data_IF_257971954387
#
_entry.id   IF_257971954387
#
_cell.length_a   1.000
_cell.length_b   1.000
_cell.length_c   1.000
_cell.angle_alpha   90.00
_cell.angle_beta   90.00
_cell.angle_gamma   90.00
#
_symmetry.space_group_name_H-M   'P 1'
#
loop_
_entity.id
_entity.type
_entity.pdbx_description
1 polymer ?
#
# COMPACT_ATOMS: atom_id res chain seq x y z
N UNK A 1 -14.21 9.98 40.13
CA UNK A 1 -13.11 10.40 39.83
C UNK A 1 -12.04 9.88 39.01
N UNK A 2 -12.60 8.98 38.32
CA UNK A 2 -11.85 7.80 37.11
C UNK A 2 -11.73 8.32 35.69
N UNK A 3 -12.92 9.22 35.28
CA UNK A 3 -13.12 9.38 33.84
C UNK A 3 -12.55 10.33 33.22
N UNK A 4 -11.70 11.83 34.25
CA UNK A 4 -10.68 12.89 34.37
C UNK A 4 -9.13 11.91 33.82
N UNK A 5 -8.94 11.68 34.46
CA UNK A 5 -7.42 11.03 34.03
C UNK A 5 -7.50 9.87 32.57
N UNK A 6 -8.76 9.40 32.58
CA UNK A 6 -8.35 8.41 30.98
C UNK A 6 -8.62 9.69 29.74
N UNK A 7 -9.32 10.79 30.06
CA UNK A 7 -9.59 12.09 29.44
C UNK A 7 -7.97 12.63 28.91
N UNK A 8 -7.47 12.92 29.70
CA UNK A 8 -6.26 13.64 30.22
C UNK A 8 -5.10 12.72 29.14
N UNK A 9 -4.60 11.49 29.12
CA UNK A 9 -4.01 10.57 28.58
C UNK A 9 -4.66 10.37 27.03
N UNK A 10 -5.55 9.86 26.99
CA UNK A 10 -6.39 10.09 25.35
C UNK A 10 -6.21 11.48 24.46
N UNK A 11 -5.91 12.26 25.09
CA UNK A 11 -5.89 13.57 24.40
C UNK A 11 -4.42 13.44 23.70
N UNK A 12 -3.72 13.40 24.16
CA UNK A 12 -2.16 13.91 23.44
C UNK A 12 -1.68 12.36 22.62
N UNK A 13 -2.47 11.46 23.10
CA UNK A 13 -1.97 10.11 21.65
C UNK A 13 -2.70 10.20 20.87
N UNK A 14 -3.92 10.51 20.80
CA UNK A 14 -4.72 11.22 19.42
C UNK A 14 -4.00 12.23 18.63
N UNK A 15 -3.79 12.77 19.85
CA UNK A 15 -2.56 14.31 18.89
C UNK A 15 -1.50 13.97 18.34
N UNK A 16 -0.57 12.87 18.84
CA UNK A 16 0.52 12.67 17.67
C UNK A 16 0.04 11.42 17.22
N UNK A 17 -1.49 11.07 17.00
CA UNK A 17 -1.45 10.09 16.08
C UNK A 17 -1.77 11.22 15.09
N UNK A 18 -2.85 12.15 15.04
CA UNK A 18 -2.89 12.71 14.14
C UNK A 18 -1.98 13.45 13.18
N UNK A 19 -0.45 14.23 13.89
CA UNK A 19 1.05 14.43 13.46
C UNK A 19 1.28 13.66 12.60
N UNK A 20 1.28 12.50 13.11
CA UNK A 20 2.02 11.33 12.05
C UNK A 20 1.69 10.50 11.74
N UNK A 21 -0.02 10.75 10.96
CA UNK A 21 -0.64 10.51 9.82
C UNK A 21 -0.35 11.50 9.00
N UNK A 22 -0.85 12.57 9.46
CA UNK A 22 -0.48 13.98 8.53
C UNK A 22 0.85 14.11 7.78
N UNK A 23 1.98 13.72 8.99
CA UNK A 23 3.19 13.41 8.22
C UNK A 23 3.12 12.57 7.19
N UNK A 24 2.75 11.29 6.96
CA UNK A 24 2.83 10.21 6.02
C UNK A 24 2.18 10.92 4.58
N UNK A 25 0.62 11.57 4.67
CA UNK A 25 0.63 12.22 4.02
C UNK A 25 1.24 13.37 3.43
N UNK A 26 1.89 14.04 3.96
CA UNK A 26 2.56 15.12 3.32
C UNK A 26 3.88 14.84 2.43
N UNK A 27 4.61 13.49 3.25
CA UNK A 27 5.79 12.93 2.57
C UNK A 27 5.07 12.17 1.44
N UNK A 28 4.34 11.43 0.99
CA UNK A 28 3.60 10.97 -0.29
C UNK A 28 3.63 12.18 -0.78
N UNK A 29 2.69 13.09 -0.53
CA UNK A 29 2.38 14.72 -1.83
C UNK A 29 3.98 14.85 -2.06
N UNK A 30 4.84 15.02 -1.47
CA UNK A 30 6.06 15.69 -1.46
C UNK A 30 6.84 14.97 -2.63
N UNK A 31 6.11 13.76 -2.57
CA UNK A 31 6.95 12.64 -3.47
C UNK A 31 6.10 12.04 -5.05
N UNK A 32 5.02 12.50 -4.89
CA UNK A 32 3.98 11.99 -6.16
C UNK A 32 2.87 13.07 -6.32
N UNK A 33 3.05 13.81 -7.22
CA UNK A 33 2.13 14.75 -8.10
C UNK A 33 1.20 14.08 -9.27
N UNK A 34 -0.04 14.03 -9.39
CA UNK A 34 -1.12 13.75 -10.08
C UNK A 34 -1.44 14.73 -10.46
N UNK A 35 -1.63 14.51 -11.81
CA UNK A 35 -2.59 15.13 -12.90
C UNK A 35 -3.40 14.55 -13.43
N UNK A 36 -4.96 15.48 -12.78
CA UNK A 36 -6.20 14.80 -13.00
C UNK A 36 -6.52 14.47 -14.14
N UNK A 37 -6.68 15.50 -14.80
CA UNK A 37 -6.74 15.57 -16.24
C UNK A 37 -6.00 14.64 -17.38
N UNK A 38 -4.95 14.76 -17.26
CA UNK A 38 -4.12 13.76 -18.06
C UNK A 38 -3.56 11.84 -17.42
N UNK A 39 -3.91 12.04 -15.90
CA UNK A 39 -3.82 11.03 -15.48
C UNK A 39 -2.54 10.49 -15.42
N UNK A 40 -1.70 11.64 -15.61
CA UNK A 40 0.11 11.63 -16.05
C UNK A 40 0.14 11.47 -14.07
N UNK A 41 1.31 10.85 -13.81
CA UNK A 41 2.21 10.85 -11.86
C UNK A 41 3.57 11.53 -12.18
N UNK A 42 3.88 12.14 -11.75
CA UNK A 42 5.30 12.74 -11.73
C UNK A 42 6.03 12.35 -10.38
N UNK A 43 6.94 11.47 -10.47
CA UNK A 43 8.12 10.96 -9.29
C UNK A 43 8.97 11.67 -8.94
N UNK A 44 8.87 12.45 -7.81
CA UNK A 44 9.91 13.49 -7.52
C UNK A 44 10.81 12.73 -6.27
N UNK A 45 12.04 13.67 -6.06
CA UNK A 45 12.97 13.59 -4.66
C UNK A 45 12.04 14.24 -3.84
N UNK A 46 12.46 14.40 -2.74
CA UNK A 46 12.27 15.31 -1.36
C UNK A 46 12.74 16.86 -1.35
N UNK A 47 13.58 16.84 -2.75
CA UNK A 47 14.36 18.09 -3.02
C UNK A 47 13.32 19.01 -4.47
N UNK A 48 12.67 17.90 -4.64
CA UNK A 48 11.68 18.35 -6.15
C UNK A 48 12.25 18.27 -7.29
N UNK A 49 13.24 17.11 -7.18
CA UNK A 49 13.84 16.90 -8.85
C UNK A 49 13.21 15.81 -9.20
N UNK A 50 12.49 15.91 -10.24
CA UNK A 50 11.47 14.87 -11.53
C UNK A 50 12.67 13.63 -11.13
N UNK A 51 12.17 12.37 -10.46
CA UNK A 51 12.41 11.38 -11.18
C UNK A 51 12.22 10.05 -12.67
N UNK A 52 11.01 10.75 -12.61
CA UNK A 52 10.28 10.12 -13.67
C UNK A 52 8.74 10.34 -13.87
N UNK A 53 7.96 9.88 -15.04
CA UNK A 53 6.81 10.37 -15.26
C UNK A 53 6.11 9.34 -15.90
N UNK A 54 5.24 8.71 -15.13
CA UNK A 54 4.15 7.25 -15.35
C UNK A 54 2.75 7.82 -15.63
N UNK A 55 2.10 7.15 -16.57
CA UNK A 55 0.83 7.03 -16.28
C UNK A 55 -0.02 6.50 -15.29
N UNK A 56 -0.90 6.69 -14.58
CA UNK A 56 -1.68 5.72 -13.77
C UNK A 56 -2.35 4.62 -14.22
N UNK A 57 -2.22 3.56 -13.59
CA UNK A 57 -2.77 2.63 -13.47
C UNK A 57 -4.28 2.21 -13.48
N UNK A 58 -4.52 1.12 -14.85
CA UNK A 58 -6.39 1.10 -14.24
C UNK A 58 -6.49 -0.72 -14.06
N UNK A 59 -5.37 -1.15 -13.49
CA UNK A 59 -5.28 -2.23 -12.97
C UNK A 59 -4.95 -2.38 -11.85
N UNK A 60 -6.01 -2.61 -11.17
CA UNK A 60 -6.33 -2.62 -9.43
C UNK A 60 -5.66 -4.24 -9.19
N UNK A 61 -5.46 -4.44 -8.12
CA UNK A 61 -4.00 -5.18 -7.59
C UNK A 61 -5.18 -7.08 -7.45
N UNK A 62 -6.52 -6.37 -6.73
CA UNK A 62 -7.57 -6.93 -6.59
C UNK A 62 -9.00 -6.41 -7.08
N UNK A 63 -10.19 -7.09 -7.51
CA UNK A 63 -11.40 -6.30 -7.48
C UNK A 63 -11.62 -6.31 -5.77
N UNK A 64 -12.40 -5.58 -4.76
CA UNK A 64 -12.97 -5.62 -3.33
C UNK A 64 -13.13 -4.42 -3.03
N UNK A 65 -13.42 -4.34 -1.92
CA UNK A 65 -13.84 -2.80 -0.90
C UNK A 65 -12.70 -2.50 -0.62
N UNK A 66 -12.19 -1.00 -0.71
CA UNK A 66 -11.26 -0.51 0.40
C UNK A 66 -11.59 -0.49 1.76
N UNK A 67 -11.41 -1.56 2.53
CA UNK A 67 -11.64 -1.39 3.72
C UNK A 67 -10.85 -0.23 4.68
N UNK A 68 -9.30 -0.43 4.34
CA UNK A 68 -8.72 0.30 5.10
C UNK A 68 -7.74 1.56 3.97
N UNK A 69 -7.69 2.98 4.43
CA UNK A 69 -7.02 3.75 3.41
C UNK A 69 -5.69 4.27 4.14
N UNK A 70 -4.98 4.54 3.30
CA UNK A 70 -3.70 5.19 3.62
C UNK A 70 -3.49 6.53 4.48
N UNK A 71 -2.75 6.23 5.32
CA UNK A 71 -2.38 6.93 6.52
C UNK A 71 -3.36 7.05 7.96
N UNK A 72 -4.08 6.22 7.27
CA UNK A 72 -5.60 6.10 8.52
C UNK A 72 -5.02 5.13 9.42
N UNK A 73 -5.42 5.86 11.05
CA UNK A 73 -4.67 4.69 11.93
C UNK A 73 -5.48 3.60 12.21
N UNK A 74 -4.67 2.37 12.52
CA UNK A 74 -5.28 1.14 12.81
C UNK A 74 -4.17 0.28 13.93
N UNK A 75 -4.74 1.65 15.54
CA UNK A 75 -4.43 1.02 16.67
C UNK A 75 -4.70 -0.63 17.06
N UNK A 76 -3.86 -1.14 17.58
CA UNK A 76 -2.16 -1.34 17.95
C UNK A 76 -1.29 -1.64 16.90
N UNK A 77 -2.04 -1.82 15.64
CA UNK A 77 -1.35 -2.46 14.97
C UNK A 77 0.05 -1.21 13.87
N UNK A 78 -0.92 -0.12 13.67
CA UNK A 78 0.20 0.81 13.23
C UNK A 78 -0.84 2.52 13.25
N UNK A 79 0.26 3.61 13.59
CA UNK A 79 0.36 4.24 14.02
C UNK A 79 -0.81 5.22 12.75
N UNK A 80 0.34 4.76 11.31
CA UNK A 80 -0.48 5.72 10.30
C UNK A 80 -0.37 3.85 9.22
N UNK A 81 -1.60 4.01 8.29
CA UNK A 81 -1.83 3.04 7.45
C UNK A 81 -0.39 3.26 6.32
N UNK A 82 0.89 2.45 5.87
CA UNK A 82 1.51 2.47 4.68
C UNK A 82 0.98 1.99 3.53
N UNK A 83 -0.31 1.83 3.38
CA UNK A 83 -0.78 1.07 2.15
C UNK A 83 -2.31 1.50 2.12
N UNK A 84 -3.06 0.43 1.27
CA UNK A 84 -4.61 0.14 1.27
C UNK A 84 -4.84 -0.95 2.01
N UNK A 85 -6.08 -1.06 2.66
CA UNK A 85 -6.49 -2.73 2.42
C UNK A 85 -7.92 -3.18 1.62
N UNK A 86 -7.86 -3.85 1.21
CA UNK A 86 -8.89 -4.13 -0.03
C UNK A 86 -9.23 -5.54 0.35
N UNK A 87 -10.72 -5.85 0.94
CA UNK A 87 -11.34 -7.32 0.49
C UNK A 87 -11.91 -7.23 -0.41
N UNK A 88 -11.25 -8.29 -1.07
CA UNK A 88 -11.99 -9.22 -2.49
C UNK A 88 -12.61 -10.72 -2.16
N UNK A 89 -12.07 -10.93 -1.08
CA UNK A 89 -12.76 -12.41 -0.62
C UNK A 89 -11.33 -13.16 -0.09
N UNK A 90 -11.46 -14.13 0.72
CA UNK A 90 -10.67 -14.97 0.86
C UNK A 90 -10.25 -15.98 -0.30
N UNK A 91 -8.81 -16.15 -0.85
CA UNK A 91 -8.60 -16.71 -1.85
C UNK A 91 -8.72 -16.27 -3.49
N UNK A 92 -9.14 -15.41 -3.40
CA UNK A 92 -9.48 -14.88 -4.60
C UNK A 92 -7.76 -13.99 -5.09
N UNK A 93 -7.87 -14.19 -6.49
CA UNK A 93 -6.29 -14.00 -7.44
C UNK A 93 -6.22 -12.72 -6.97
N UNK A 94 -4.69 -12.04 -6.13
CA UNK A 94 -3.92 -11.19 -6.65
C UNK A 94 -3.41 -10.74 -7.47
N UNK A 95 -2.79 -9.91 -8.43
CA UNK A 95 -2.35 -8.97 -9.19
C UNK A 95 -1.60 -8.39 -9.33
N UNK A 96 -0.64 -7.78 -10.13
CA UNK A 96 0.71 -6.87 -10.12
C UNK A 96 -0.33 -6.05 -10.81
N UNK A 97 -0.13 -4.98 -10.35
CA UNK A 97 0.02 -3.52 -10.80
C UNK A 97 0.42 -2.85 -12.05
N UNK A 98 1.52 -2.85 -12.06
CA UNK A 98 2.39 -2.60 -12.74
C UNK A 98 3.33 -3.50 -13.55
N UNK A 99 4.44 -3.23 -14.71
CA UNK A 99 5.22 -4.12 -14.77
C UNK A 99 6.32 -4.13 -14.12
N UNK A 100 7.01 -5.57 -13.66
CA UNK A 100 8.30 -5.09 -13.11
C UNK A 100 9.20 -6.42 -12.91
N UNK A 101 10.08 -6.75 -11.52
CA UNK A 101 10.51 -7.49 -11.37
C UNK A 101 10.57 -8.20 -9.71
N UNK A 102 10.40 -9.46 -9.61
CA UNK A 102 9.78 -9.61 -8.00
C UNK A 102 11.01 -9.98 -7.26
N UNK A 103 11.21 -8.94 -6.47
CA UNK A 103 12.52 -8.88 -5.46
C UNK A 103 12.28 -9.44 -4.23
N UNK A 104 11.04 -9.87 -3.68
CA UNK A 104 11.26 -10.64 -2.26
C UNK A 104 9.75 -11.15 -2.72
N UNK A 105 9.81 -12.93 -2.60
CA UNK A 105 8.61 -13.70 -2.21
C UNK A 105 8.38 -14.85 -1.10
N UNK A 106 7.74 -14.61 -0.40
CA UNK A 106 7.94 -14.97 1.21
C UNK A 106 7.77 -14.28 2.50
N UNK A 107 8.12 -14.75 3.72
CA UNK A 107 8.24 -14.00 4.71
C UNK A 107 9.29 -12.51 4.68
N UNK A 108 9.23 -11.09 4.09
CA UNK A 108 10.66 -10.51 4.11
C UNK A 108 10.07 -9.27 5.51
N UNK A 109 9.26 -8.97 5.67
CA UNK A 109 8.33 -8.06 6.15
C UNK A 109 8.05 -8.03 7.61
N UNK A 110 8.07 -7.62 8.66
CA UNK A 110 7.40 -7.99 10.09
C UNK A 110 5.61 -7.59 9.49
N UNK A 111 5.09 -8.66 9.78
CA UNK A 111 3.51 -9.02 9.80
C UNK A 111 3.04 -8.88 8.75
N UNK A 112 3.67 -8.98 7.49
CA UNK A 112 3.07 -9.14 6.47
C UNK A 112 2.51 -10.91 6.07
N UNK A 113 3.12 -11.69 6.62
CA UNK A 113 2.98 -12.83 7.02
C UNK A 113 3.86 -14.10 5.66
N UNK A 114 3.54 -15.06 5.69
CA UNK A 114 4.35 -16.10 4.88
C UNK A 114 4.26 -16.25 3.30
N UNK A 115 3.44 -15.32 2.72
CA UNK A 115 3.12 -15.15 1.17
C UNK A 115 2.85 -13.59 0.83
N UNK A 116 3.84 -12.81 0.93
CA UNK A 116 4.49 -11.43 0.43
C UNK A 116 5.19 -11.17 -0.62
N UNK A 117 4.60 -10.51 -1.35
CA UNK A 117 5.41 -10.47 -2.76
C UNK A 117 6.20 -8.74 -2.52
N UNK A 118 6.81 -8.67 -3.25
CA UNK A 118 7.31 -7.44 -3.46
C UNK A 118 7.77 -7.27 -4.66
N UNK A 119 7.25 -6.01 -5.61
CA UNK A 119 7.80 -6.07 -7.25
C UNK A 119 8.66 -4.70 -7.28
N UNK A 120 9.97 -4.55 -8.03
CA UNK A 120 10.88 -3.51 -8.28
C UNK A 120 9.99 -3.12 -9.77
N UNK A 121 9.60 -1.68 -9.72
CA UNK A 121 9.10 -1.34 -11.10
C UNK A 121 10.20 -0.23 -11.77
N UNK A 122 11.32 -0.50 -10.86
CA UNK A 122 12.38 0.74 -11.41
C UNK A 122 11.96 1.84 -10.93
N UNK A 123 13.33 3.04 -11.23
CA UNK A 123 12.97 4.15 -11.10
C UNK A 123 12.57 4.72 -9.03
N UNK A 124 13.01 2.85 -8.68
CA UNK A 124 12.97 3.24 -6.42
C UNK A 124 11.53 3.05 -6.48
N UNK A 125 10.85 2.66 -7.42
CA UNK A 125 9.49 2.39 -7.15
C UNK A 125 9.06 0.86 -6.85
N UNK A 126 8.42 0.32 -5.85
CA UNK A 126 8.31 -0.27 -5.57
C UNK A 126 6.77 -0.61 -4.89
N UNK A 127 6.17 -2.06 -5.18
CA UNK A 127 4.95 -2.24 -4.77
C UNK A 127 5.03 -3.82 -3.82
N UNK A 128 4.38 -3.58 -2.44
CA UNK A 128 3.86 -4.79 -1.77
C UNK A 128 2.52 -5.28 -1.48
N UNK A 129 2.61 -6.97 -1.90
CA UNK A 129 1.40 -7.49 -1.84
C UNK A 129 1.60 -8.32 -0.39
N UNK A 130 0.82 -8.30 0.71
CA UNK A 130 0.97 -8.89 1.86
C UNK A 130 -0.49 -9.48 2.46
N UNK A 131 -0.22 -10.28 3.18
CA UNK A 131 -1.62 -10.71 3.79
C UNK A 131 -2.10 -12.12 3.26
N UNK A 132 -1.23 -12.34 2.14
CA UNK A 132 -1.92 -13.42 1.04
C UNK A 132 -1.94 -14.83 1.42
N UNK A 133 -2.51 -15.82 1.22
CA UNK A 133 -2.60 -17.12 1.66
C UNK A 133 -1.84 -17.73 1.10
N UNK A 134 -1.49 -17.96 -0.35
CA UNK A 134 -0.40 -18.06 -1.28
C UNK A 134 0.17 -17.07 -2.15
N UNK A 135 1.63 -17.53 -2.48
CA UNK A 135 2.23 -16.50 -3.34
C UNK A 135 2.38 -17.67 -4.55
N UNK A 136 2.59 -17.65 -6.30
CA UNK A 136 2.98 -18.41 -6.99
C UNK A 136 3.99 -17.88 -8.42
N UNK A 137 4.89 -16.64 -7.50
CA UNK A 137 6.10 -15.91 -8.01
C UNK A 137 7.30 -16.44 -7.46
N UNK A 138 8.43 -16.16 -8.31
CA UNK A 138 9.53 -16.61 -7.59
C UNK A 138 10.88 -15.39 -7.81
N UNK A 139 11.66 -14.94 -6.59
CA UNK A 139 12.29 -13.77 -6.79
C UNK A 139 13.03 -13.76 -8.26
N UNK A 140 13.34 -12.49 -8.64
CA UNK A 140 14.11 -11.98 -10.31
C UNK A 140 12.88 -12.72 -11.21
N UNK A 141 11.72 -13.26 -11.07
CA UNK A 141 10.59 -13.34 -12.25
C UNK A 141 10.26 -12.06 -12.54
N UNK A 142 10.23 -12.06 -13.89
CA UNK A 142 9.42 -10.60 -14.52
C UNK A 142 7.96 -10.62 -14.54
N UNK A 143 7.15 -9.74 -14.24
CA UNK A 143 5.88 -9.65 -14.43
C UNK A 143 5.18 -8.20 -14.77
N UNK A 144 3.77 -8.38 -15.23
CA UNK A 144 3.08 -7.56 -16.05
C UNK A 144 1.82 -7.15 -15.36
N UNK A 145 1.28 -6.06 -15.98
CA UNK A 145 0.06 -5.60 -14.96
C UNK A 145 -1.50 -6.76 -15.42
N UNK A 146 -1.84 -7.03 -14.30
CA UNK A 146 -2.54 -8.01 -14.31
C UNK A 146 -2.30 -9.96 -14.32
N UNK A 147 -0.89 -9.86 -14.36
CA UNK A 147 -0.26 -10.98 -13.79
C UNK A 147 -0.63 -11.84 -12.38
N UNK A 148 -1.10 -13.07 -12.13
CA UNK A 148 -1.29 -13.65 -10.94
C UNK A 148 0.16 -13.99 -10.14
N UNK A 149 -0.22 -13.18 -9.06
CA UNK A 149 1.05 -13.46 -8.13
C UNK A 149 0.86 -13.77 -6.95
N UNK A 150 -0.49 -14.01 -6.71
CA UNK A 150 -0.91 -14.76 -5.05
C UNK A 150 -2.16 -15.23 -5.07
N UNK A 151 -3.13 -15.53 -4.01
CA UNK A 151 -4.24 -15.37 -3.80
C UNK A 151 -4.42 -14.66 -2.20
N UNK A 152 -5.43 -13.92 -2.08
CA UNK A 152 -5.73 -12.92 -1.07
C UNK A 152 -6.32 -14.16 0.25
N UNK A 153 -5.85 -13.55 1.52
CA UNK A 153 -5.53 -14.29 2.38
C UNK A 153 -5.71 -13.47 3.72
N UNK A 154 -5.01 -13.77 4.82
CA UNK A 154 -5.42 -13.13 6.11
C UNK A 154 -4.08 -13.58 7.21
N UNK A 155 -2.67 -13.60 6.21
CA UNK A 155 -1.76 -14.03 7.29
C UNK A 155 -1.47 -12.85 7.69
N UNK A 156 -0.22 -13.09 8.65
CA UNK A 156 0.72 -11.81 9.74
C UNK A 156 -0.28 -10.75 10.75
N UNK A 157 -0.43 -10.24 10.41
CA UNK A 157 -0.99 -8.64 11.39
C UNK A 157 -2.38 -8.73 10.76
N UNK A 158 -3.18 -9.19 10.09
CA UNK A 158 -4.42 -8.90 9.65
C UNK A 158 -5.59 -9.39 10.65
N UNK A 159 -6.70 -9.06 11.12
CA UNK A 159 -7.32 -9.28 11.49
C UNK A 159 -8.61 -9.92 10.82
N UNK A 160 -8.87 -10.14 9.15
CA UNK A 160 -9.48 -10.52 8.66
C UNK A 160 -9.22 -11.05 6.98
N UNK A 161 -9.57 -11.54 6.41
CA UNK A 161 -9.57 -12.03 4.92
C UNK A 161 -9.08 -10.34 4.48
N UNK A 162 -7.85 -9.83 3.48
CA UNK A 162 -7.94 -8.58 2.84
C UNK A 162 -6.66 -8.83 2.16
N UNK A 163 -6.18 -7.63 1.02
CA UNK A 163 -4.88 -7.62 0.79
C UNK A 163 -4.57 -6.37 0.75
N UNK A 164 -3.44 -6.44 1.91
CA UNK A 164 -2.30 -4.87 2.14
C UNK A 164 -1.95 -5.16 0.79
N UNK A 165 -2.19 -3.72 0.14
CA UNK A 165 -1.56 -3.16 -0.90
C UNK A 165 -0.71 -2.05 -0.57
N UNK A 166 0.92 -1.84 -1.24
CA UNK A 166 1.32 -0.69 -0.32
C UNK A 166 2.17 -0.25 -1.64
N UNK A 167 2.37 1.11 -1.86
CA UNK A 167 3.92 1.45 -2.40
C UNK A 167 4.51 2.49 -1.64
N UNK A 168 5.90 1.90 -2.57
CA UNK A 168 7.09 2.94 -1.73
C UNK A 168 7.99 3.58 -2.88
N UNK A 169 8.39 4.87 -2.71
CA UNK A 169 9.40 5.23 -3.36
C UNK A 169 10.46 5.74 -2.86
N UNK A 170 11.25 4.89 -3.37
CA UNK A 170 12.70 4.99 -2.18
C UNK A 170 12.62 4.09 -0.92
N UNK A 171 11.82 3.61 -0.61
CA UNK A 171 11.44 3.03 0.66
C UNK A 171 10.47 3.78 1.59
N UNK A 172 9.91 4.86 1.04
CA UNK A 172 8.88 5.62 1.11
C UNK A 172 7.66 5.67 0.78
N UNK A 173 6.67 4.96 1.96
CA UNK A 173 5.67 4.37 1.59
C UNK A 173 4.69 5.66 0.99
N UNK A 174 4.14 6.05 -0.11
CA UNK A 174 3.03 6.89 -0.49
C UNK A 174 1.70 6.16 -0.50
N UNK A 175 0.62 7.31 -0.86
CA UNK A 175 -0.51 6.58 -1.28
C UNK A 175 -0.76 6.18 -2.55
N UNK A 176 -1.33 5.00 -2.20
CA UNK A 176 -1.53 3.88 -3.74
C UNK A 176 -2.53 4.32 -4.54
N UNK A 177 -3.34 5.12 -4.03
CA UNK A 177 -4.46 5.73 -5.04
C UNK A 177 -4.10 6.44 -6.27
N UNK A 178 -2.86 7.37 -5.27
CA UNK A 178 -1.58 8.50 -7.02
C UNK A 178 -1.64 7.67 -8.11
N UNK A 179 -1.27 6.05 -7.95
CA UNK A 179 -1.03 5.79 -8.63
C UNK A 179 -1.83 4.33 -9.89
N UNK A 180 -3.40 4.34 -9.06
CA UNK A 180 -4.53 4.27 -9.45
C UNK A 180 -5.70 4.78 -10.23
N UNK A 181 -6.35 4.46 -11.31
CA UNK A 181 -7.50 5.22 -11.70
C UNK A 181 -8.81 4.17 -11.47
N UNK A 182 -9.92 5.10 -10.85
CA UNK A 182 -10.86 4.71 -10.21
C UNK A 182 -10.85 3.89 -8.79
N UNK A 183 -11.91 2.79 -8.70
CA UNK A 183 -11.79 2.11 -7.56
C UNK A 183 -11.93 0.66 -7.69
N UNK A 184 -11.56 -0.41 -7.35
CA UNK A 184 -11.42 -1.91 -7.04
C UNK A 184 -12.90 -2.52 -6.86
N UNK A 185 -14.24 -1.86 -6.75
CA UNK A 185 -14.81 -2.00 -6.90
C UNK A 185 -15.97 -1.65 -8.33
N UNK A 186 -15.14 -1.07 -8.91
CA UNK A 186 -15.81 -0.75 -10.40
C UNK A 186 -14.76 -1.07 -11.20
N UNK A 187 -15.08 -2.27 -11.44
CA UNK A 187 -14.21 -3.15 -13.03
C UNK A 187 -14.80 -3.50 -13.98
#
# INVERSE_FOLDING_TARGET
>A
VGGVVIAIILLPVLAVIGVMSNGVQGASDALVHVNEQTHEIEVRTFSGDLITTLTASTTWPIKGVITQEFGVPNPPYQIAHSGIDIDGGFGKPVTVFMQGKVLHAGNFLAGCGDNCVEVDHGYGIDSIYAHMSAHNVQVGQSVKPGDVIGLEGAEGWASGAHLHFEIQVRGVPVNPRSFMVGNPDKG
#
